data_IF_141738395061
#
_entry.id   IF_141738395061
#
_cell.length_a   1.000
_cell.length_b   1.000
_cell.length_c   1.000
_cell.angle_alpha   90.00
_cell.angle_beta   90.00
_cell.angle_gamma   90.00
#
_symmetry.space_group_name_H-M   'P 1'
#
loop_
_entity.id
_entity.type
_entity.pdbx_description
1 polymer ?
#
# COMPACT_ATOMS: atom_id res chain seq x y z
N UNK A 1 12.74 -8.04 6.35
CA UNK A 1 13.30 -7.82 4.98
C UNK A 1 12.10 -7.28 3.86
N UNK A 2 12.34 -6.26 3.07
CA UNK A 2 11.23 -6.29 1.53
C UNK A 2 11.01 -7.06 1.34
N UNK A 3 9.59 -7.47 0.80
CA UNK A 3 9.10 -8.07 -0.28
C UNK A 3 8.14 -7.43 -0.67
N UNK A 4 7.82 -8.31 -1.99
CA UNK A 4 6.55 -7.64 -3.28
C UNK A 4 5.95 -8.82 -3.60
N UNK A 5 4.97 -8.39 -3.82
CA UNK A 5 3.56 -9.28 -4.39
C UNK A 5 3.78 -9.07 -6.13
N UNK A 6 4.03 -9.71 -6.83
CA UNK A 6 3.93 -10.06 -8.52
C UNK A 6 3.61 -11.17 -9.00
N UNK A 7 3.14 -11.13 -10.18
CA UNK A 7 2.94 -12.60 -11.19
C UNK A 7 4.02 -12.92 -11.86
N UNK A 8 4.70 -11.70 -11.62
CA UNK A 8 6.05 -12.45 -12.66
C UNK A 8 7.43 -11.62 -11.92
N UNK A 9 7.89 -12.81 -11.49
CA UNK A 9 8.97 -12.75 -10.47
C UNK A 9 10.24 -12.35 -11.33
N UNK A 10 10.37 -12.91 -12.32
CA UNK A 10 11.77 -12.43 -13.50
C UNK A 10 11.86 -10.39 -13.10
N UNK A 11 10.44 -10.19 -13.64
CA UNK A 11 10.94 -8.33 -13.84
C UNK A 11 11.42 -7.92 -12.35
N UNK A 12 10.91 -8.64 -11.20
CA UNK A 12 10.83 -7.98 -9.97
C UNK A 12 12.31 -8.11 -9.26
N UNK A 13 13.21 -9.35 -10.37
CA UNK A 13 14.89 -9.70 -9.46
C UNK A 13 15.42 -8.77 -10.70
N UNK A 14 15.11 -8.81 -12.09
CA UNK A 14 15.93 -7.87 -12.27
C UNK A 14 16.59 -6.51 -11.84
N UNK A 15 15.50 -5.64 -11.22
CA UNK A 15 15.54 -4.23 -10.64
C UNK A 15 16.30 -4.38 -8.71
N UNK A 16 16.15 -5.78 -8.45
CA UNK A 16 15.79 -5.95 -7.40
C UNK A 16 16.02 -7.46 -6.60
N UNK A 17 17.35 -8.47 -6.59
CA UNK A 17 17.94 -9.89 -6.99
C UNK A 17 17.44 -9.96 -5.25
N UNK A 18 17.73 -9.25 -4.66
CA UNK A 18 17.12 -10.07 -3.28
C UNK A 18 16.39 -9.71 -2.88
N UNK A 19 15.13 -9.33 -3.16
CA UNK A 19 14.02 -9.02 -2.25
C UNK A 19 13.01 -10.32 -2.47
N UNK A 20 11.92 -10.66 -1.32
CA UNK A 20 11.27 -11.66 -1.64
C UNK A 20 10.17 -11.16 -2.63
N UNK A 21 9.69 -12.28 -3.33
CA UNK A 21 8.33 -12.14 -3.85
C UNK A 21 7.95 -13.42 -3.64
N UNK A 22 6.26 -13.12 -3.59
CA UNK A 22 4.99 -13.40 -3.40
C UNK A 22 4.29 -13.66 -4.56
N UNK A 23 3.64 -14.54 -4.55
CA UNK A 23 2.08 -14.40 -5.47
C UNK A 23 1.05 -13.55 -5.02
N UNK A 24 0.62 -13.76 -3.92
CA UNK A 24 -0.62 -12.96 -3.58
C UNK A 24 -0.49 -12.14 -2.68
N UNK A 25 -0.87 -10.66 -2.32
CA UNK A 25 -0.47 -9.76 -1.57
C UNK A 25 -0.91 -10.09 -0.15
N UNK A 26 -1.78 -11.20 0.06
CA UNK A 26 -2.38 -11.69 1.41
C UNK A 26 -1.17 -12.21 1.87
N UNK A 27 -0.15 -12.80 1.52
CA UNK A 27 1.11 -13.33 2.07
C UNK A 27 1.80 -12.52 2.99
N UNK A 28 1.88 -11.09 2.33
CA UNK A 28 2.27 -10.00 2.79
C UNK A 28 2.06 -9.07 4.17
N UNK A 29 0.42 -9.50 4.53
CA UNK A 29 -0.51 -8.96 5.41
C UNK A 29 -0.36 -9.89 6.27
N UNK A 30 -0.17 -11.18 6.18
CA UNK A 30 -0.08 -12.27 7.19
C UNK A 30 1.26 -12.58 7.70
N UNK A 31 2.85 -11.76 6.99
CA UNK A 31 3.84 -12.08 7.82
C UNK A 31 3.99 -11.02 8.95
N UNK A 32 4.36 -11.35 10.29
CA UNK A 32 4.34 -10.65 11.42
C UNK A 32 5.74 -9.73 11.26
N UNK A 33 6.57 -9.68 10.11
CA UNK A 33 7.71 -9.33 10.33
C UNK A 33 7.47 -7.89 9.44
N UNK A 34 6.58 -7.52 8.89
CA UNK A 34 6.35 -6.58 7.61
C UNK A 34 5.15 -5.26 8.31
N UNK A 35 6.13 -4.44 8.78
CA UNK A 35 4.79 -3.23 9.48
C UNK A 35 4.48 -2.46 8.77
N UNK A 36 4.43 -2.19 7.47
CA UNK A 36 3.95 -1.35 6.19
C UNK A 36 3.47 -1.87 4.87
N UNK A 37 2.34 -1.82 4.13
CA UNK A 37 2.36 -1.67 2.95
C UNK A 37 1.95 -0.60 2.10
N UNK A 38 2.40 -0.71 1.14
CA UNK A 38 2.05 0.23 -0.01
C UNK A 38 1.39 -0.15 -0.83
N UNK A 39 0.66 -0.01 -1.61
CA UNK A 39 -0.73 -0.25 -2.61
C UNK A 39 -0.52 0.58 -3.53
N UNK A 40 0.33 0.48 -4.80
CA UNK A 40 0.31 1.09 -6.02
C UNK A 40 -0.29 0.47 -7.17
N UNK A 41 -1.60 -0.68 -7.30
CA UNK A 41 -2.16 -1.38 -8.30
C UNK A 41 -3.12 -0.96 -8.81
N UNK A 42 -3.51 -1.23 -9.58
CA UNK A 42 -4.87 -0.79 -10.38
C UNK A 42 -5.60 0.05 -8.92
N UNK A 43 -6.61 0.88 -9.86
CA UNK A 43 -7.53 1.44 -9.08
C UNK A 43 -8.32 1.22 -7.87
N UNK A 44 -9.21 -0.08 -9.16
CA UNK A 44 -10.36 -0.60 -8.13
C UNK A 44 -10.27 -2.02 -7.28
N UNK A 45 -9.13 -2.05 -6.92
CA UNK A 45 -8.14 -2.99 -5.58
C UNK A 45 -7.22 -2.24 -5.10
N UNK A 46 -7.39 -0.49 -4.82
CA UNK A 46 -6.80 -0.28 -3.79
C UNK A 46 -8.04 -0.38 -2.43
N UNK A 47 -9.19 -0.31 -2.12
CA UNK A 47 -9.91 -0.29 -1.49
C UNK A 47 -10.18 -1.40 -0.87
N UNK A 48 -10.47 -2.74 -1.58
CA UNK A 48 -9.67 -4.55 -0.75
C UNK A 48 -8.95 -4.50 -0.47
N UNK A 49 -7.70 -3.86 -1.03
CA UNK A 49 -6.42 -4.55 -0.44
C UNK A 49 -6.14 -3.57 1.12
N UNK A 50 -6.24 -2.43 0.81
CA UNK A 50 -6.00 -1.66 1.86
C UNK A 50 -6.90 -1.82 3.16
N UNK A 51 -7.88 -2.24 3.13
CA UNK A 51 -9.34 -2.54 4.20
C UNK A 51 -8.74 -3.86 4.76
N UNK A 52 -8.26 -4.89 3.97
CA UNK A 52 -7.69 -6.22 4.41
C UNK A 52 -6.16 -6.13 5.09
N UNK A 53 -4.99 -5.14 4.28
CA UNK A 53 -3.71 -4.58 5.18
C UNK A 53 -4.05 -4.14 6.68
N UNK A 54 -4.76 -3.10 6.39
CA UNK A 54 -5.53 -2.63 7.85
C UNK A 54 -6.12 -3.57 8.67
N UNK A 55 -6.84 -4.50 8.48
CA UNK A 55 -7.31 -5.27 9.73
C UNK A 55 -6.67 -6.54 9.22
N UNK A 56 -5.97 -6.82 8.91
CA UNK A 56 -4.04 -7.44 9.64
C UNK A 56 -3.44 -6.50 10.04
N UNK A 57 -3.59 -5.70 10.83
CA UNK A 57 -2.23 -5.00 11.88
C UNK A 57 -1.78 -4.07 10.94
N UNK A 58 -1.63 -4.13 9.73
CA UNK A 58 -0.40 -3.27 8.97
C UNK A 58 -0.74 -1.72 8.87
N UNK A 59 0.56 -0.80 8.57
CA UNK A 59 0.29 0.44 8.30
C UNK A 59 0.10 0.32 6.85
N UNK A 60 -0.60 1.43 6.18
CA UNK A 60 -0.76 1.54 4.62
C UNK A 60 -0.28 2.36 4.38
N UNK A 61 -0.15 2.94 3.31
CA UNK A 61 0.12 3.52 1.75
C UNK A 61 -0.22 3.76 0.73
N UNK A 62 -1.31 3.90 0.09
CA UNK A 62 -2.25 3.91 -1.13
C UNK A 62 -2.05 5.26 -1.91
N UNK A 63 -1.55 4.42 -3.46
CA UNK A 63 -1.13 5.65 -4.45
C UNK A 63 -2.48 5.74 -4.89
N UNK A 64 -2.60 7.50 -5.62
CA UNK A 64 -3.83 7.84 -6.18
C UNK A 64 -4.37 7.18 -7.54
N UNK A 65 -5.39 6.93 -7.79
CA UNK A 65 -6.98 7.65 -6.71
C UNK A 65 -6.67 6.54 -5.59
N UNK A 66 -7.25 7.21 -3.89
CA UNK A 66 -7.28 6.42 -3.09
C UNK A 66 -7.79 5.72 -2.99
N UNK A 67 -9.94 5.98 -3.46
CA UNK A 67 -10.19 5.01 -3.55
C UNK A 67 -11.32 5.47 -4.64
N UNK A 68 -12.19 4.52 -5.14
CA UNK A 68 -13.19 4.63 -6.37
C UNK A 68 -14.37 5.60 -5.44
N UNK A 69 -15.00 5.69 -4.82
CA UNK A 69 -15.79 6.00 -3.65
C UNK A 69 -15.70 7.13 -2.62
N UNK A 70 -15.85 8.24 -2.49
CA UNK A 70 -15.81 8.46 -1.00
C UNK A 70 -16.00 7.59 0.36
N UNK A 71 -17.31 7.18 -0.02
CA UNK A 71 -17.57 6.37 1.39
C UNK A 71 -16.88 4.95 1.54
N UNK A 72 -15.72 4.75 0.54
CA UNK A 72 -14.69 3.57 0.86
C UNK A 72 -13.48 4.34 1.79
N UNK A 73 -13.09 5.45 1.15
CA UNK A 73 -11.93 6.63 2.37
C UNK A 73 -12.46 7.00 3.18
N UNK A 74 -13.69 7.00 3.58
CA UNK A 74 -14.18 6.84 5.04
C UNK A 74 -14.51 5.97 5.61
N UNK A 75 -14.40 4.96 5.46
CA UNK A 75 -14.21 3.20 5.84
C UNK A 75 -13.26 2.95 5.80
N UNK A 76 -12.28 3.24 5.02
CA UNK A 76 -10.94 3.13 5.69
C UNK A 76 -10.04 3.68 6.51
N UNK A 77 -10.64 5.24 6.68
CA UNK A 77 -10.01 6.28 7.78
C UNK A 77 -10.74 5.29 9.36
N UNK A 78 -12.01 5.23 9.31
CA UNK A 78 -12.59 4.41 10.34
C UNK A 78 -11.44 3.12 10.69
N UNK A 79 -11.33 2.61 9.57
CA UNK A 79 -10.58 1.11 10.50
C UNK A 79 -8.99 1.50 10.36
N UNK A 80 -8.46 2.24 9.60
CA UNK A 80 -7.13 2.66 10.55
C UNK A 80 -7.30 2.92 12.07
N UNK A 81 -8.03 4.09 12.56
CA UNK A 81 -8.71 4.16 13.45
C UNK A 81 -8.78 3.17 14.80
N UNK A 82 -9.90 2.39 13.77
CA UNK A 82 -9.78 1.75 14.93
C UNK A 82 -8.52 0.09 15.44
N UNK A 83 -8.11 0.49 14.28
CA UNK A 83 -6.59 -0.55 14.66
C UNK A 83 -5.36 0.05 15.13
N UNK A 84 -5.39 1.40 15.34
CA UNK A 84 -4.91 2.11 16.01
C UNK A 84 -3.12 2.48 14.80
N UNK A 85 -3.95 2.25 13.16
CA UNK A 85 -2.93 2.08 12.23
C UNK A 85 -2.62 3.55 11.28
N UNK A 86 -1.45 3.71 10.90
CA UNK A 86 -1.28 4.66 9.88
C UNK A 86 -2.04 4.42 8.54
N UNK A 87 -3.12 5.47 7.98
CA UNK A 87 -3.48 5.61 6.78
C UNK A 87 -2.83 6.72 5.47
N UNK A 88 -2.02 6.59 4.75
CA UNK A 88 -1.88 7.71 4.22
C UNK A 88 -1.95 7.77 2.55
N UNK A 89 -1.58 8.42 2.20
CA UNK A 89 -1.85 8.36 0.83
C UNK A 89 -0.73 9.31 -0.03
N UNK A 90 -0.20 8.62 -1.26
CA UNK A 90 0.74 9.07 -1.82
C UNK A 90 1.17 10.24 -2.70
N UNK A 91 0.87 11.81 -1.85
CA UNK A 91 0.74 12.51 -2.54
C UNK A 91 2.10 13.31 -2.75
N UNK A 92 2.80 12.93 -3.68
CA UNK A 92 4.10 12.80 -3.95
C UNK A 92 4.60 14.23 -4.84
N UNK A 93 3.37 14.83 -5.66
CA UNK A 93 3.63 16.48 -6.16
C UNK A 93 3.90 17.20 -5.00
N UNK A 94 3.71 17.22 -3.96
CA UNK A 94 4.11 17.74 -2.84
C UNK A 94 5.78 18.16 -2.74
N UNK A 95 6.47 17.37 -3.65
CA UNK A 95 7.65 17.51 -3.48
C UNK A 95 8.82 17.55 -4.79
N UNK A 96 7.71 18.31 -5.46
CA UNK A 96 7.95 19.10 -7.05
C UNK A 96 9.00 19.81 -6.97
N UNK A 97 10.10 20.32 -7.60
CA UNK A 97 10.84 21.38 -7.28
C UNK A 97 10.31 22.42 -7.33
N UNK A 98 9.13 22.64 -8.35
CA UNK A 98 8.41 24.28 -8.52
C UNK A 98 7.49 24.50 -7.56
N UNK A 99 7.26 23.21 -6.33
CA UNK A 99 6.38 23.51 -5.26
C UNK A 99 7.20 24.16 -4.34
N UNK A 100 8.24 24.08 -4.23
CA UNK A 100 9.21 25.10 -3.08
C UNK A 100 9.79 26.27 -3.39
N UNK A 101 9.70 26.95 -5.03
CA UNK A 101 10.06 28.09 -5.59
C UNK A 101 8.78 28.82 -5.34
N UNK A 102 7.84 28.71 -4.36
CA UNK A 102 6.66 30.02 -3.99
C UNK A 102 6.70 30.08 -2.81
#
# INVERSE_FOLDING_TARGET
>A
MPAVSSSDEGKVRIDWPAVSVVAEPRQLFDDPNIDLIVIPTPNDTHFPLAKAALEAGKHVVVDKPFTVTLSQARELDAVARSRGRLLSVFHNRRWDSDFFDR
#
